data_IF_767333544850
#
_entry.id   IF_767333544850
#
_cell.length_a   1.000
_cell.length_b   1.000
_cell.length_c   1.000
_cell.angle_alpha   90.00
_cell.angle_beta   90.00
_cell.angle_gamma   90.00
#
_symmetry.space_group_name_H-M   'P 1'
#
loop_
_entity.id
_entity.type
_entity.pdbx_description
1 polymer ?
#
# COMPACT_ATOMS: atom_id res chain seq x y z
N UNK A 1 -42.89 -19.68 -17.94
CA UNK A 1 -42.69 -20.42 -18.98
C UNK A 1 -41.47 -20.70 -19.96
N UNK A 2 -40.79 -21.56 -20.22
CA UNK A 2 -40.51 -22.63 -19.88
C UNK A 2 -38.37 -22.79 -19.97
N UNK A 3 -38.24 -23.62 -18.95
CA UNK A 3 -36.89 -23.89 -18.97
C UNK A 3 -36.57 -24.81 -20.25
N UNK A 4 -34.88 -24.84 -20.59
CA UNK A 4 -34.06 -25.91 -21.51
C UNK A 4 -33.01 -26.22 -20.39
N UNK A 5 -33.15 -27.37 -19.78
CA UNK A 5 -31.96 -27.79 -19.36
C UNK A 5 -31.67 -29.36 -20.63
N UNK A 6 -30.37 -28.81 -20.52
CA UNK A 6 -29.48 -30.33 -21.33
C UNK A 6 -28.41 -30.78 -20.54
N UNK A 7 -28.31 -32.03 -19.87
CA UNK A 7 -27.35 -32.51 -18.56
C UNK A 7 -26.47 -33.76 -19.29
N UNK A 8 -25.67 -33.30 -18.59
CA UNK A 8 -24.25 -34.83 -18.40
C UNK A 8 -23.37 -34.36 -17.52
N UNK A 9 -23.32 -35.93 -16.38
CA UNK A 9 -23.01 -36.94 -16.34
C UNK A 9 -22.33 -37.34 -17.33
N UNK A 10 -20.93 -38.56 -16.57
CA UNK A 10 -20.78 -38.88 -15.21
C UNK A 10 -19.48 -39.98 -15.87
N UNK A 11 -18.83 -40.67 -14.80
CA UNK A 11 -18.75 -40.84 -13.33
C UNK A 11 -17.36 -42.18 -12.82
N UNK A 12 -17.28 -42.07 -11.65
CA UNK A 12 -16.53 -42.40 -10.90
C UNK A 12 -14.79 -42.41 -10.96
N UNK A 13 -14.12 -42.31 -10.29
CA UNK A 13 -13.56 -43.47 -9.11
C UNK A 13 -12.76 -42.94 -7.96
N UNK A 14 -13.07 -44.11 -6.99
CA UNK A 14 -11.96 -43.80 -5.67
C UNK A 14 -11.43 -45.17 -5.10
N UNK A 15 -10.55 -45.27 -4.33
CA UNK A 15 -9.75 -45.92 -3.74
C UNK A 15 -8.81 -46.37 -4.78
N UNK A 16 -7.73 -47.35 -4.45
CA UNK A 16 -7.14 -48.07 -3.49
C UNK A 16 -6.12 -47.96 -3.08
N UNK A 17 -5.65 -48.09 -1.69
CA UNK A 17 -4.76 -48.14 -0.98
C UNK A 17 -2.89 -48.25 -1.55
N UNK A 18 -1.68 -47.44 -0.42
CA UNK A 18 -0.83 -48.25 -0.24
C UNK A 18 0.53 -49.26 -0.70
N UNK A 19 1.74 -49.29 -0.59
CA UNK A 19 2.69 -49.77 -0.34
C UNK A 19 3.90 -49.11 0.00
N UNK A 20 4.89 -50.04 0.89
CA UNK A 20 6.28 -49.70 1.36
C UNK A 20 6.91 -50.30 1.41
N UNK A 21 8.31 -50.03 1.22
CA UNK A 21 9.55 -51.01 1.71
C UNK A 21 10.63 -50.07 1.91
N UNK A 22 11.83 -51.01 2.06
CA UNK A 22 13.20 -50.01 2.83
C UNK A 22 13.86 -50.71 2.03
N UNK A 23 15.11 -50.59 1.67
CA UNK A 23 16.75 -50.51 1.19
C UNK A 23 17.56 -49.35 0.81
N UNK A 24 18.52 -49.45 1.40
CA UNK A 24 19.23 -49.77 2.01
C UNK A 24 20.88 -49.35 2.28
N UNK A 25 21.39 -49.52 3.47
CA UNK A 25 23.17 -49.92 3.65
C UNK A 25 24.07 -49.08 3.27
N UNK A 26 24.42 -48.13 4.26
CA UNK A 26 26.41 -47.53 4.14
C UNK A 26 26.92 -47.40 5.01
N UNK A 27 28.00 -47.96 5.51
CA UNK A 27 28.59 -47.81 6.86
C UNK A 27 30.23 -48.13 6.48
N UNK A 28 31.09 -47.79 7.43
CA UNK A 28 31.30 -47.81 8.57
C UNK A 28 32.48 -46.80 9.54
N UNK A 29 32.52 -46.18 10.49
CA UNK A 29 34.14 -46.34 11.07
C UNK A 29 34.17 -46.61 12.23
N UNK A 30 34.47 -47.28 12.90
CA UNK A 30 35.40 -47.74 14.29
C UNK A 30 35.32 -46.93 15.42
N UNK A 31 35.28 -47.66 16.84
CA UNK A 31 34.76 -47.68 18.32
C UNK A 31 36.54 -47.14 18.96
N UNK A 32 36.52 -46.35 19.69
CA UNK A 32 36.85 -46.93 20.91
C UNK A 32 38.79 -46.03 21.31
N UNK A 33 38.77 -45.68 22.25
CA UNK A 33 39.59 -45.11 22.87
C UNK A 33 39.74 -44.45 24.54
N UNK A 34 40.30 -44.72 25.45
CA UNK A 34 39.86 -44.26 26.82
C UNK A 34 40.64 -43.09 28.20
N UNK A 35 40.14 -42.25 28.56
CA UNK A 35 40.39 -42.06 29.77
C UNK A 35 40.90 -40.66 30.49
N UNK A 36 41.09 -40.11 31.20
CA UNK A 36 41.66 -39.25 32.21
C UNK A 36 41.26 -37.64 31.79
N UNK A 37 40.81 -36.84 32.99
CA UNK A 37 41.25 -35.84 34.15
C UNK A 37 40.94 -34.53 33.73
N UNK A 38 40.89 -33.76 34.79
CA UNK A 38 40.83 -32.42 35.34
C UNK A 38 40.57 -31.42 34.99
N UNK A 39 39.55 -30.65 35.61
CA UNK A 39 39.81 -29.14 36.73
C UNK A 39 39.06 -27.79 35.94
N UNK A 40 37.88 -27.79 35.97
CA UNK A 40 37.34 -26.55 36.74
C UNK A 40 38.04 -24.92 36.30
N UNK A 41 36.94 -24.20 35.96
CA UNK A 41 36.62 -23.30 36.62
C UNK A 41 35.85 -22.31 35.95
N UNK A 42 34.66 -21.84 36.40
CA UNK A 42 33.45 -20.58 36.86
C UNK A 42 34.01 -19.40 35.95
N UNK A 43 33.20 -18.88 34.66
CA UNK A 43 33.01 -17.60 34.84
C UNK A 43 31.36 -17.23 33.89
N UNK A 44 30.52 -16.40 34.95
CA UNK A 44 29.32 -16.24 34.24
C UNK A 44 29.30 -15.21 33.05
N UNK A 45 28.31 -15.14 32.31
CA UNK A 45 28.29 -13.97 31.62
C UNK A 45 26.73 -14.70 31.35
N UNK A 46 25.92 -13.29 32.15
CA UNK A 46 24.36 -13.59 31.94
C UNK A 46 23.87 -12.58 31.22
N UNK A 47 22.96 -12.13 30.32
CA UNK A 47 22.14 -11.32 29.57
C UNK A 47 22.86 -11.33 28.31
N UNK A 48 22.18 -10.50 27.16
CA UNK A 48 21.37 -10.02 26.96
C UNK A 48 20.11 -11.49 26.01
N UNK A 49 19.22 -12.29 26.15
CA UNK A 49 18.31 -12.53 25.25
C UNK A 49 17.83 -11.20 24.84
N UNK A 50 18.29 -10.32 23.74
CA UNK A 50 17.80 -9.25 22.89
C UNK A 50 16.00 -9.67 22.32
N UNK A 51 15.16 -9.52 23.34
CA UNK A 51 13.57 -9.72 22.35
C UNK A 51 13.51 -8.59 21.60
N UNK A 52 14.31 -8.63 20.11
CA UNK A 52 13.94 -8.12 19.03
C UNK A 52 12.49 -8.03 18.70
N UNK A 53 11.63 -7.30 19.31
CA UNK A 53 10.12 -7.07 18.82
C UNK A 53 10.37 -6.99 17.51
N UNK A 54 10.13 -7.87 16.46
CA UNK A 54 10.64 -7.48 15.11
C UNK A 54 8.84 -7.38 14.92
N UNK A 55 9.41 -5.42 14.55
CA UNK A 55 8.69 -4.38 14.00
C UNK A 55 7.74 -5.29 12.50
N UNK A 56 6.48 -5.68 12.46
CA UNK A 56 5.76 -6.51 11.30
C UNK A 56 5.54 -5.35 10.36
N UNK A 57 7.15 -4.83 9.71
CA UNK A 57 7.29 -3.73 8.34
C UNK A 57 5.76 -4.38 7.19
N UNK A 58 4.87 -3.51 7.37
CA UNK A 58 3.99 -3.84 6.06
C UNK A 58 4.54 -3.35 4.93
N UNK A 59 3.56 -2.97 4.02
CA UNK A 59 3.68 -2.91 3.02
C UNK A 59 2.37 -2.59 2.47
N UNK A 60 2.92 -1.28 1.42
CA UNK A 60 1.37 -0.99 0.95
C UNK A 60 1.82 -0.16 -0.57
N UNK A 61 0.96 -0.20 -1.69
CA UNK A 61 1.16 0.57 -2.44
C UNK A 61 0.69 1.91 -3.10
N UNK A 62 2.08 2.73 -3.57
CA UNK A 62 1.92 4.11 -4.10
C UNK A 62 1.25 3.96 -5.35
N UNK A 63 0.59 4.74 -5.86
CA UNK A 63 0.20 4.36 -7.06
C UNK A 63 0.05 6.39 -7.65
N UNK A 64 1.41 6.28 -8.21
CA UNK A 64 1.92 7.77 -9.34
C UNK A 64 1.19 7.81 -10.90
N UNK A 65 0.19 8.66 -11.00
CA UNK A 65 0.18 9.03 -12.50
C UNK A 65 -1.36 9.34 -12.63
N UNK A 66 -2.00 8.91 -13.60
CA UNK A 66 -3.37 10.00 -14.03
C UNK A 66 -4.21 8.68 -14.39
N UNK A 67 -5.66 8.75 -14.44
CA UNK A 67 -6.39 7.48 -14.54
C UNK A 67 -6.04 6.92 -16.03
N UNK A 68 -5.44 7.39 -16.86
CA UNK A 68 -5.15 6.75 -17.68
C UNK A 68 -3.99 5.66 -17.95
N UNK A 69 -3.17 5.97 -16.84
CA UNK A 69 -1.85 5.29 -16.43
C UNK A 69 -0.89 5.80 -15.09
N UNK A 70 -1.26 4.45 -14.38
CA UNK A 70 -0.67 5.00 -12.91
C UNK A 70 1.53 3.84 -13.07
N UNK A 71 1.76 4.71 -12.14
CA UNK A 71 2.83 3.37 -12.12
C UNK A 71 2.93 2.93 -10.40
N UNK A 72 3.61 1.77 -10.22
CA UNK A 72 3.18 1.48 -9.02
C UNK A 72 4.54 1.50 -8.37
N UNK A 73 4.39 2.00 -6.89
CA UNK A 73 5.74 1.49 -5.85
C UNK A 73 5.53 0.90 -4.42
N UNK A 74 6.42 0.54 -4.18
CA UNK A 74 6.25 -0.79 -2.43
C UNK A 74 6.77 1.10 -1.95
N UNK A 75 5.18 1.47 -0.65
CA UNK A 75 5.99 1.94 0.56
C UNK A 75 5.72 0.87 1.86
N UNK A 76 6.85 1.18 2.68
CA UNK A 76 6.82 1.05 4.13
C UNK A 76 6.57 1.08 5.42
N UNK A 77 5.59 0.90 6.11
CA UNK A 77 5.36 1.08 7.31
C UNK A 77 5.40 0.28 8.71
N UNK A 78 5.20 0.87 9.73
CA UNK A 78 5.76 -0.08 10.73
C UNK A 78 4.40 -0.03 11.87
N UNK A 79 3.49 0.82 11.38
CA UNK A 79 2.10 0.77 12.62
C UNK A 79 1.12 0.83 12.07
N UNK A 80 -0.30 1.12 12.63
CA UNK A 80 -1.60 1.23 11.54
C UNK A 80 -1.21 1.91 10.20
N UNK A 81 -1.89 1.79 9.58
CA UNK A 81 -1.82 2.14 8.23
C UNK A 81 -2.99 3.57 8.37
N UNK A 82 -2.57 4.92 7.78
CA UNK A 82 -3.10 6.29 8.10
C UNK A 82 -3.75 6.87 6.49
N UNK A 83 -4.02 7.41 6.04
CA UNK A 83 -5.02 8.20 5.20
C UNK A 83 -3.10 9.13 4.72
N UNK A 84 -2.72 9.79 5.93
CA UNK A 84 -1.73 10.87 5.70
C UNK A 84 -0.93 10.36 5.83
N UNK A 85 -0.35 9.12 5.95
CA UNK A 85 1.04 8.18 5.84
C UNK A 85 1.41 7.80 4.03
N UNK A 86 0.11 7.53 3.64
CA UNK A 86 0.17 7.27 1.88
C UNK A 86 0.45 8.41 1.61
N UNK A 87 0.01 9.66 1.96
CA UNK A 87 -0.15 11.19 0.81
C UNK A 87 1.25 11.56 0.93
N UNK A 88 1.77 11.21 3.11
CA UNK A 88 3.01 12.04 2.72
C UNK A 88 4.34 11.06 1.79
N UNK A 89 3.96 9.90 1.77
CA UNK A 89 5.00 8.61 1.27
C UNK A 89 4.76 9.07 -0.33
N UNK A 90 3.47 9.51 -0.73
CA UNK A 90 3.52 10.24 -2.23
C UNK A 90 4.61 11.62 -2.08
N UNK A 91 4.74 12.13 -0.97
CA UNK A 91 5.22 14.03 -1.28
C UNK A 91 6.91 13.30 -1.10
N UNK A 92 7.20 12.08 0.05
CA UNK A 92 8.63 12.03 0.01
C UNK A 92 9.00 11.44 -1.93
N UNK A 93 8.40 10.65 -2.21
CA UNK A 93 8.64 9.57 -3.16
C UNK A 93 8.37 10.85 -4.45
N UNK A 94 8.25 11.63 -4.56
CA UNK A 94 7.89 12.76 -5.97
C UNK A 94 8.68 13.94 -5.81
N UNK A 95 8.62 14.21 -4.14
CA UNK A 95 9.35 15.53 -3.81
C UNK A 95 8.49 16.64 -4.04
N UNK A 96 7.21 16.47 -4.20
CA UNK A 96 5.89 17.50 -4.22
C UNK A 96 5.60 17.87 -2.95
N UNK A 97 5.31 19.04 -2.58
CA UNK A 97 4.61 19.50 -1.26
C UNK A 97 2.84 18.75 -1.24
N UNK A 98 2.64 18.00 -0.65
CA UNK A 98 1.26 17.49 -0.08
C UNK A 98 0.91 17.86 1.39
N UNK A 99 1.25 19.01 2.13
CA UNK A 99 0.88 19.73 3.41
C UNK A 99 -0.78 19.97 2.82
N UNK A 100 -1.01 19.04 3.94
CA UNK A 100 -2.37 18.93 4.48
C UNK A 100 -3.17 20.71 5.27
N UNK A 101 -4.21 20.75 5.27
CA UNK A 101 -4.86 21.66 6.68
C UNK A 101 -5.31 21.05 7.81
N UNK A 102 -5.99 20.17 7.59
CA UNK A 102 -6.72 19.25 8.50
C UNK A 102 -6.14 17.36 8.47
N UNK A 103 -6.77 16.69 9.24
CA UNK A 103 -6.48 15.33 9.58
C UNK A 103 -7.66 14.98 8.16
N UNK A 104 -7.14 13.73 7.77
CA UNK A 104 -8.33 13.00 6.38
C UNK A 104 -9.13 12.41 6.92
N UNK A 105 -10.46 13.19 6.91
CA UNK A 105 -11.74 12.96 7.61
C UNK A 105 -11.84 11.72 6.90
N UNK A 106 -11.95 10.23 7.50
CA UNK A 106 -12.69 9.36 7.21
C UNK A 106 -14.51 9.54 7.47
N UNK A 107 -15.60 9.25 6.55
CA UNK A 107 -16.68 9.55 6.91
C UNK A 107 -17.59 9.53 5.97
N UNK A 108 -19.01 8.71 5.93
CA UNK A 108 -20.18 8.42 5.16
C UNK A 108 -19.70 7.29 4.12
N UNK A 109 -18.53 7.02 3.88
CA UNK A 109 -18.44 5.69 2.98
C UNK A 109 -17.26 5.98 2.15
N UNK A 110 -16.35 7.44 2.56
CA UNK A 110 -15.28 7.85 1.82
C UNK A 110 -14.42 8.48 2.72
N UNK A 111 -13.67 9.45 1.94
CA UNK A 111 -12.69 10.12 2.99
C UNK A 111 -12.31 11.53 2.21
N UNK A 112 -12.14 12.69 3.37
CA UNK A 112 -11.80 14.04 2.56
C UNK A 112 -10.23 14.39 2.99
N UNK A 113 -9.87 14.72 2.08
CA UNK A 113 -8.36 15.21 1.97
C UNK A 113 -8.27 16.54 2.14
N UNK A 114 -8.10 17.29 2.88
CA UNK A 114 -7.95 19.00 2.91
C UNK A 114 -6.59 20.04 2.63
N UNK A 115 -6.71 19.99 1.69
CA UNK A 115 -4.89 20.73 1.27
C UNK A 115 -4.56 21.87 2.11
N UNK A 116 -3.58 22.20 2.49
CA UNK A 116 -3.06 23.82 2.65
C UNK A 116 -2.54 24.38 1.95
N UNK A 117 -2.66 26.14 1.78
CA UNK A 117 -1.80 26.72 0.75
C UNK A 117 -0.33 26.96 0.53
N UNK A 118 0.38 25.86 1.14
CA UNK A 118 1.76 25.56 1.07
C UNK A 118 1.58 24.34 0.00
N UNK A 119 1.21 23.59 -0.27
CA UNK A 119 0.73 22.70 -1.27
C UNK A 119 0.97 23.07 -2.84
N UNK A 120 1.53 21.88 -3.52
CA UNK A 120 2.51 22.21 -5.01
C UNK A 120 0.95 22.09 -5.93
N UNK A 121 -0.35 21.63 -5.27
CA UNK A 121 -1.44 22.51 -5.81
C UNK A 121 -1.77 23.76 -6.20
N UNK A 122 -0.88 24.41 -4.81
CA UNK A 122 -1.32 26.17 -5.15
C UNK A 122 -0.06 26.76 -5.87
N UNK A 123 0.92 25.91 -4.93
CA UNK A 123 2.59 27.02 -5.28
C UNK A 123 3.02 26.15 -6.64
N UNK A 124 2.53 25.28 -7.08
CA UNK A 124 2.94 24.78 -8.43
C UNK A 124 4.78 23.76 -7.99
N UNK A 125 4.89 22.88 -8.90
CA UNK A 125 6.00 22.27 -8.77
C UNK A 125 7.11 23.10 -8.32
N UNK A 126 8.39 21.94 -7.51
CA UNK A 126 9.28 22.57 -6.79
C UNK A 126 10.22 22.86 -7.38
N UNK A 127 11.21 24.13 -7.09
CA UNK A 127 12.16 24.38 -8.35
C UNK A 127 13.14 23.22 -8.83
N UNK A 128 13.50 22.36 -7.69
CA UNK A 128 14.37 21.06 -7.89
C UNK A 128 13.51 19.73 -8.29
N UNK A 129 12.52 19.41 -9.14
CA UNK A 129 12.18 18.48 -9.24
C UNK A 129 13.15 16.82 -9.46
N UNK A 130 12.82 16.12 -9.23
CA UNK A 130 13.08 14.70 -9.61
C UNK A 130 12.78 14.05 -11.20
N UNK A 131 14.00 13.99 -11.49
CA UNK A 131 13.52 13.71 -13.07
C UNK A 131 12.19 12.85 -13.41
N UNK A 132 12.05 11.43 -12.83
CA UNK A 132 11.19 10.24 -12.94
C UNK A 132 9.57 10.89 -12.88
N UNK A 133 9.29 12.44 -11.74
CA UNK A 133 7.74 13.10 -11.43
C UNK A 133 7.99 14.31 -11.98
N UNK A 134 8.98 14.73 -12.64
CA UNK A 134 9.00 15.71 -13.42
C UNK A 134 7.57 16.41 -14.18
N UNK A 135 7.26 17.54 -13.46
CA UNK A 135 6.33 18.24 -14.35
C UNK A 135 6.18 19.10 -14.93
N UNK A 136 5.59 19.64 -16.12
CA UNK A 136 5.67 20.60 -17.07
C UNK A 136 5.21 22.13 -16.81
N UNK A 137 3.39 21.73 -15.91
CA UNK A 137 2.51 22.84 -15.79
C UNK A 137 2.15 22.60 -14.61
N UNK A 138 0.97 23.35 -14.06
CA UNK A 138 0.22 23.21 -12.80
C UNK A 138 -0.54 22.39 -13.10
N UNK A 139 -1.57 22.25 -14.03
CA UNK A 139 -2.92 21.15 -14.72
C UNK A 139 -2.64 20.01 -14.95
N UNK A 140 -1.29 20.02 -15.26
CA UNK A 140 -0.69 18.01 -15.40
C UNK A 140 -0.35 17.85 -13.89
N UNK A 141 0.27 18.50 -13.29
CA UNK A 141 0.71 18.60 -11.79
C UNK A 141 -0.10 17.80 -10.99
N UNK A 142 -1.18 19.25 -11.13
CA UNK A 142 -2.75 18.96 -10.26
C UNK A 142 -3.39 18.09 -10.53
N UNK A 143 -3.62 17.57 -11.67
CA UNK A 143 -4.33 15.74 -11.98
C UNK A 143 -3.56 15.12 -11.47
N UNK A 144 -2.70 15.00 -11.83
CA UNK A 144 -1.39 14.29 -11.37
C UNK A 144 -1.46 13.28 -9.47
N UNK A 145 -1.17 14.64 -9.05
CA UNK A 145 -1.50 14.72 -7.59
C UNK A 145 -2.87 13.55 -7.15
N UNK A 146 -3.60 14.94 -7.64
CA UNK A 146 -5.33 14.15 -6.97
C UNK A 146 -5.81 12.58 -7.78
N UNK A 147 -5.16 12.40 -8.98
CA UNK A 147 -5.75 11.31 -9.59
C UNK A 147 -4.78 9.98 -9.18
N UNK A 148 -3.52 10.32 -8.04
CA UNK A 148 -2.71 9.53 -7.88
C UNK A 148 -3.25 9.48 -6.04
N UNK A 149 -3.39 10.06 -5.46
CA UNK A 149 -4.12 10.39 -3.89
C UNK A 149 -5.30 10.09 -3.93
N UNK A 150 -5.93 9.74 -5.19
CA UNK A 150 -7.29 9.03 -4.98
C UNK A 150 -6.99 7.56 -4.85
N UNK A 151 -6.38 6.91 -5.82
CA UNK A 151 -6.08 5.58 -6.77
C UNK A 151 -5.15 5.02 -5.33
N UNK A 152 -4.16 5.75 -4.84
CA UNK A 152 -4.06 5.01 -3.43
C UNK A 152 -4.62 4.92 -2.35
N UNK A 153 -5.78 5.96 -1.96
CA UNK A 153 -6.64 5.58 -0.56
C UNK A 153 -7.61 4.53 -1.07
N UNK A 154 -8.11 4.34 -2.29
CA UNK A 154 -8.48 3.54 -3.08
C UNK A 154 -8.12 1.91 -2.49
N UNK A 155 -7.07 2.27 -3.56
CA UNK A 155 -6.63 0.33 -3.64
C UNK A 155 -5.43 -0.28 -2.27
N UNK A 156 -5.89 0.79 -1.04
CA UNK A 156 -4.98 0.37 0.46
C UNK A 156 -6.14 0.03 1.40
N UNK A 157 -7.23 0.96 1.15
CA UNK A 157 -8.17 1.22 2.14
C UNK A 157 -9.50 0.47 2.16
N UNK A 158 -9.73 -0.30 0.71
CA UNK A 158 -10.73 -1.16 0.10
C UNK A 158 -9.86 -2.45 0.36
N UNK A 159 -10.66 -3.68 0.80
CA UNK A 159 -10.22 -4.80 0.94
C UNK A 159 -10.57 -5.79 -0.17
N UNK A 160 -9.87 -5.57 -1.47
CA UNK A 160 -9.77 -6.40 -3.08
C UNK A 160 -9.47 -7.16 -2.52
N UNK A 161 -8.64 -8.06 -1.30
CA UNK A 161 -8.18 -9.92 -2.18
C UNK A 161 -10.20 -10.54 -1.06
N UNK A 162 -10.69 -9.48 -0.50
CA UNK A 162 -12.22 -9.70 -0.03
C UNK A 162 -13.26 -9.53 -1.03
N UNK A 163 -13.03 -8.97 -2.29
CA UNK A 163 -13.81 -9.14 -3.08
C UNK A 163 -14.50 -7.54 -3.12
N UNK A 164 -13.58 -6.39 -2.23
CA UNK A 164 -14.10 -5.28 -2.45
C UNK A 164 -13.72 -4.22 -3.63
N UNK A 165 -14.61 -3.74 -4.02
CA UNK A 165 -14.31 -2.34 -5.45
C UNK A 165 -13.29 -1.14 -4.47
N UNK A 166 -12.38 -1.33 -5.22
CA UNK A 166 -11.74 0.12 -4.93
C UNK A 166 -12.60 1.20 -5.31
N UNK A 167 -13.08 1.53 -6.32
CA UNK A 167 -13.88 2.43 -6.54
C UNK A 167 -15.31 2.57 -6.03
N UNK A 168 -15.62 1.83 -4.95
CA UNK A 168 -16.79 2.35 -3.99
C UNK A 168 -16.38 2.88 -2.85
N UNK A 169 -14.54 3.42 -2.72
CA UNK A 169 -14.05 4.29 -1.70
C UNK A 169 -14.66 6.02 -1.80
N UNK A 170 -15.20 6.81 -1.78
CA UNK A 170 -15.56 7.99 -2.17
C UNK A 170 -14.51 9.13 -1.69
N UNK A 171 -13.63 9.73 -2.76
CA UNK A 171 -12.57 10.64 -2.21
C UNK A 171 -13.07 11.63 -2.45
N UNK A 172 -13.29 12.10 -1.80
CA UNK A 172 -13.51 14.31 -1.63
C UNK A 172 -11.96 15.29 -1.64
N UNK A 173 -11.81 16.22 -2.23
CA UNK A 173 -11.37 17.47 -1.77
C UNK A 173 -11.27 18.76 -1.58
N UNK A 174 -11.05 19.17 -0.26
CA UNK A 174 -11.15 20.36 -0.19
C UNK A 174 -9.92 21.21 0.36
N UNK A 175 -9.95 22.30 0.54
CA UNK A 175 -8.81 23.69 0.84
C UNK A 175 -9.10 23.88 2.42
N UNK A 176 -7.75 24.78 2.87
CA UNK A 176 -8.09 24.87 3.70
C UNK A 176 -9.35 26.62 4.92
N UNK A 177 -10.10 25.70 5.88
CA UNK A 177 -11.39 26.49 5.70
C UNK A 177 -12.67 25.74 5.41
N UNK A 178 -12.53 24.54 5.31
CA UNK A 178 -13.82 23.59 5.04
C UNK A 178 -14.26 24.35 3.88
N UNK A 179 -13.59 24.66 2.76
CA UNK A 179 -13.90 25.29 1.19
C UNK A 179 -13.64 24.08 0.09
N UNK A 180 -14.40 24.91 -0.90
CA UNK A 180 -14.08 23.61 -2.42
C UNK A 180 -12.55 23.49 -2.46
N UNK A 181 -12.03 22.77 -3.36
CA UNK A 181 -10.39 22.99 -3.56
C UNK A 181 -10.62 23.63 -4.78
N UNK A 182 -9.98 25.06 -4.69
CA UNK A 182 -10.28 26.10 -6.01
C UNK A 182 -8.63 26.70 -5.99
N UNK A 183 -8.35 26.56 -7.75
CA UNK A 183 -6.72 26.09 -8.01
C UNK A 183 -6.97 27.28 -9.25
N UNK A 184 -6.91 28.43 -8.41
CA UNK A 184 -7.14 30.25 -9.40
C UNK A 184 -6.30 29.78 -10.15
N UNK A 185 -5.22 29.24 -10.21
CA UNK A 185 -3.49 29.39 -11.16
C UNK A 185 -4.07 28.64 -12.54
N UNK A 186 -5.35 27.72 -12.52
CA UNK A 186 -5.31 27.05 -13.35
C UNK A 186 -6.88 27.17 -14.07
N UNK A 187 -7.57 28.06 -12.94
CA UNK A 187 -9.08 28.14 -13.20
C UNK A 187 -9.73 26.98 -12.95
N UNK A 188 -9.65 26.09 -11.94
CA UNK A 188 -10.09 25.10 -12.05
C UNK A 188 -10.50 25.24 -10.36
N UNK A 189 -12.01 24.42 -10.24
CA UNK A 189 -12.45 24.10 -8.95
C UNK A 189 -13.05 22.77 -8.58
N UNK A 190 -13.04 22.68 -7.42
CA UNK A 190 -13.38 21.27 -7.49
C UNK A 190 -14.31 20.88 -6.14
N UNK A 191 -15.69 20.81 -6.02
CA UNK A 191 -16.43 20.34 -5.15
C UNK A 191 -16.07 19.56 -4.31
N UNK A 192 -16.47 20.18 -3.28
CA UNK A 192 -15.85 19.15 -1.56
C UNK A 192 -17.24 18.43 -1.26
N UNK A 193 -18.41 18.68 -1.77
CA UNK A 193 -19.43 18.01 -1.44
C UNK A 193 -19.76 17.10 -2.75
N UNK A 194 -19.16 16.51 -3.34
CA UNK A 194 -19.19 15.61 -4.91
C UNK A 194 -17.76 14.64 -4.74
N UNK A 195 -18.07 13.23 -4.95
CA UNK A 195 -16.77 12.32 -5.15
C UNK A 195 -15.82 12.72 -6.18
N UNK A 196 -14.34 13.28 -5.74
CA UNK A 196 -13.77 13.07 -7.08
C UNK A 196 -13.42 12.12 -7.85
N UNK A 197 -14.49 12.35 -9.04
CA UNK A 197 -14.41 11.30 -10.52
C UNK A 197 -13.10 10.79 -11.11
N UNK A 198 -12.87 12.50 -11.74
CA UNK A 198 -11.85 12.37 -13.11
C UNK A 198 -11.41 14.33 -12.44
N UNK A 199 -10.38 14.96 -13.06
CA UNK A 199 -9.65 15.98 -12.98
C UNK A 199 -10.69 16.92 -14.32
N UNK A 200 -11.13 18.32 -13.86
CA UNK A 200 -11.92 19.25 -14.54
C UNK A 200 -11.27 19.23 -16.09
N UNK A 201 -12.02 19.32 -17.32
CA UNK A 201 -11.39 19.68 -18.46
C UNK A 201 -11.83 21.36 -18.12
N UNK A 202 -10.69 21.96 -18.85
CA UNK A 202 -10.55 23.32 -19.13
C UNK A 202 -10.59 24.15 -20.27
#
# INVERSE_FOLDING_TARGET
MKRRLITAVSMAAILVIMAASLAGCGAPVKEQGSSSDQTSSTASSAESQGNSSQAQMQEATLYIGTKDSFQEFSFKYEEELKPEMLIQGIAELTGWDLSLADEVTIGKGGMTVSFAKTSALFVGPPENQKETFFMYDAQTLSQTILDSIKKTLQENFVDTEAGGDPDSLDIYYSMEGDQPLTLENINVTIPMDVPYTEFPNS
#
